data_IF_023384099660
#
_entry.id   IF_023384099660
#
_cell.length_a   1.000
_cell.length_b   1.000
_cell.length_c   1.000
_cell.angle_alpha   90.00
_cell.angle_beta   90.00
_cell.angle_gamma   90.00
#
_symmetry.space_group_name_H-M   'P 1'
#
loop_
_entity.id
_entity.type
_entity.pdbx_description
1 polymer ?
#
# COMPACT_ATOMS: atom_id res chain seq x y z
N UNK A 1 25.76 2.29 5.64
CA UNK A 1 25.46 1.98 3.91
C UNK A 1 27.44 1.46 3.74
N UNK A 2 26.99 0.31 3.17
CA UNK A 2 27.99 -0.40 2.60
C UNK A 2 29.01 -0.22 1.41
N UNK A 3 29.11 1.49 1.45
CA UNK A 3 29.97 2.22 0.31
C UNK A 3 29.34 1.80 -0.84
N UNK A 4 28.16 0.92 -1.40
CA UNK A 4 27.76 0.20 -2.50
C UNK A 4 26.68 1.46 -3.02
N UNK A 5 27.12 1.91 -4.75
CA UNK A 5 26.65 2.53 -4.90
C UNK A 5 25.66 1.95 -6.30
N UNK A 6 24.58 1.93 -6.84
CA UNK A 6 23.81 1.54 -8.00
C UNK A 6 24.08 3.20 -9.52
N UNK A 7 24.12 2.48 -10.18
CA UNK A 7 24.43 3.64 -11.44
C UNK A 7 23.90 2.53 -12.97
N UNK A 8 22.59 3.37 -12.96
CA UNK A 8 22.39 2.52 -14.31
C UNK A 8 22.70 3.74 -15.39
N UNK A 9 22.98 2.49 -16.54
CA UNK A 9 23.07 3.84 -18.34
C UNK A 9 22.53 2.93 -18.84
N UNK A 10 21.22 4.40 -19.47
CA UNK A 10 20.65 4.25 -20.79
C UNK A 10 21.80 3.94 -22.00
N UNK A 11 21.58 2.09 -22.70
CA UNK A 11 21.97 1.55 -23.65
C UNK A 11 21.03 1.86 -24.83
N UNK A 12 21.54 1.92 -26.03
CA UNK A 12 20.70 1.55 -27.37
C UNK A 12 19.77 0.57 -27.44
N UNK A 13 19.11 0.48 -28.14
CA UNK A 13 17.86 -0.49 -28.70
C UNK A 13 19.17 -1.66 -29.50
N UNK A 14 19.89 -1.31 -30.07
CA UNK A 14 20.83 -2.53 -31.25
C UNK A 14 22.32 -2.81 -30.01
N UNK A 15 22.10 -2.56 -28.66
CA UNK A 15 23.48 -3.03 -27.73
C UNK A 15 23.38 -4.50 -27.55
N UNK A 16 24.65 -4.94 -27.43
CA UNK A 16 24.48 -5.77 -27.39
C UNK A 16 24.98 -6.46 -25.65
N UNK A 17 24.02 -6.90 -24.88
CA UNK A 17 24.04 -7.33 -23.55
C UNK A 17 24.96 -7.95 -23.24
N UNK A 18 25.98 -8.76 -23.79
CA UNK A 18 27.46 -9.49 -23.52
C UNK A 18 28.49 -8.21 -23.16
N UNK A 19 28.25 -7.64 -24.94
CA UNK A 19 29.30 -7.02 -25.03
C UNK A 19 29.40 -5.96 -23.80
N UNK A 20 28.38 -5.51 -23.61
CA UNK A 20 28.04 -3.84 -22.39
C UNK A 20 28.17 -4.79 -21.21
N UNK A 21 28.28 -5.45 -21.08
CA UNK A 21 28.73 -6.15 -19.67
C UNK A 21 30.07 -5.74 -19.03
N UNK A 22 30.73 -6.05 -20.36
CA UNK A 22 32.37 -6.49 -19.93
C UNK A 22 33.01 -4.71 -19.56
N UNK A 23 34.19 -4.77 -18.24
CA UNK A 23 34.54 -3.77 -17.62
C UNK A 23 35.40 -2.85 -18.52
N UNK A 24 35.85 -3.38 -20.09
CA UNK A 24 36.47 -2.40 -20.79
C UNK A 24 35.24 -1.07 -21.37
N UNK A 25 33.99 -1.31 -21.27
CA UNK A 25 32.75 -0.99 -21.92
C UNK A 25 32.25 -0.22 -20.74
N UNK A 26 32.56 -0.42 -19.49
CA UNK A 26 31.13 -0.03 -18.05
C UNK A 26 32.23 0.74 -17.46
N UNK A 27 33.53 0.88 -17.44
CA UNK A 27 34.58 1.28 -16.69
C UNK A 27 34.49 3.23 -16.81
N UNK A 28 34.76 2.94 -18.70
CA UNK A 28 34.66 4.54 -19.09
C UNK A 28 32.95 5.44 -18.60
N UNK A 29 31.98 4.86 -18.70
CA UNK A 29 31.07 5.29 -18.14
C UNK A 29 30.78 5.94 -16.88
N UNK A 30 31.44 5.13 -16.06
CA UNK A 30 31.58 5.33 -14.39
C UNK A 30 32.41 5.97 -14.48
N UNK A 31 33.73 5.83 -15.17
CA UNK A 31 34.53 7.43 -14.84
C UNK A 31 34.29 8.81 -15.45
N UNK A 32 33.62 8.83 -16.90
CA UNK A 32 32.98 9.71 -17.38
C UNK A 32 31.88 10.84 -15.88
N UNK A 33 31.38 9.90 -14.92
CA UNK A 33 30.30 10.09 -14.15
C UNK A 33 31.26 11.12 -12.98
N UNK A 34 32.13 9.71 -12.49
CA UNK A 34 32.91 10.49 -11.10
C UNK A 34 33.97 10.84 -11.06
N UNK A 35 35.00 10.74 -12.63
CA UNK A 35 35.77 11.19 -13.16
C UNK A 35 36.98 10.48 -12.73
N UNK A 36 38.08 10.50 -13.31
CA UNK A 36 39.53 9.57 -13.67
C UNK A 36 39.93 8.96 -12.64
N UNK A 37 40.09 10.29 -11.33
CA UNK A 37 40.82 9.65 -10.04
C UNK A 37 40.38 8.86 -8.93
N UNK A 38 38.74 9.01 -9.49
CA UNK A 38 38.12 8.09 -7.89
C UNK A 38 38.39 6.32 -8.13
N UNK A 39 39.11 6.03 -7.30
CA UNK A 39 38.71 4.69 -7.10
C UNK A 39 37.42 4.05 -6.78
N UNK A 40 37.58 2.81 -7.61
CA UNK A 40 36.24 2.31 -7.32
C UNK A 40 36.01 0.49 -7.84
N UNK A 41 35.58 -0.49 -7.45
CA UNK A 41 35.34 -2.02 -7.83
C UNK A 41 34.06 -2.14 -8.52
N UNK A 42 33.71 -3.23 -9.49
CA UNK A 42 32.92 -3.48 -10.15
C UNK A 42 32.28 -4.71 -8.96
N UNK A 43 31.19 -4.53 -8.01
CA UNK A 43 30.72 -5.36 -7.37
C UNK A 43 29.49 -6.16 -8.69
N UNK A 44 29.02 -5.73 -8.99
CA UNK A 44 27.61 -6.87 -10.19
C UNK A 44 27.67 -5.31 -11.24
N UNK A 45 27.45 -6.16 -12.69
CA UNK A 45 27.07 -5.88 -13.47
C UNK A 45 25.85 -6.47 -14.45
N UNK A 46 25.08 -5.76 -14.65
CA UNK A 46 23.89 -6.52 -15.82
C UNK A 46 23.42 -5.54 -16.93
N UNK A 47 22.49 -6.44 -17.70
CA UNK A 47 22.17 -5.43 -19.05
C UNK A 47 20.65 -6.29 -18.86
N UNK A 48 19.73 -5.06 -19.16
CA UNK A 48 17.95 -5.38 -18.03
C UNK A 48 17.36 -4.96 -19.20
N UNK A 49 16.19 -5.79 -20.00
CA UNK A 49 15.27 -4.32 -20.85
C UNK A 49 14.10 -4.46 -20.18
N UNK A 50 13.24 -3.37 -20.07
CA UNK A 50 11.97 -3.10 -19.20
C UNK A 50 11.01 -3.73 -19.94
N UNK A 51 9.75 -4.50 -19.37
CA UNK A 51 9.05 -4.19 -20.37
C UNK A 51 7.41 -3.76 -19.33
N UNK A 52 6.53 -2.97 -19.91
CA UNK A 52 5.29 -2.68 -18.90
C UNK A 52 4.32 -3.11 -19.42
N UNK A 53 3.72 -4.39 -18.71
CA UNK A 53 2.96 -5.78 -19.24
C UNK A 53 2.15 -6.05 -17.93
N UNK A 54 0.72 -6.65 -18.14
CA UNK A 54 0.22 -7.89 -16.89
C UNK A 54 -0.89 -8.65 -17.37
N UNK A 55 -0.89 -9.69 -17.34
CA UNK A 55 -2.04 -10.52 -16.98
C UNK A 55 -3.32 -9.98 -17.66
N UNK A 56 -4.41 -10.55 -17.82
CA UNK A 56 -6.47 -10.26 -18.50
C UNK A 56 -6.58 -10.14 -17.03
N UNK A 57 -5.99 -11.25 -16.29
CA UNK A 57 -6.70 -12.05 -14.84
C UNK A 57 -5.49 -12.29 -13.88
N UNK A 58 -5.17 -12.28 -12.90
CA UNK A 58 -4.48 -13.29 -12.07
C UNK A 58 -4.83 -14.33 -11.31
N UNK A 59 -5.98 -14.10 -11.32
CA UNK A 59 -6.93 -15.65 -10.63
C UNK A 59 -7.57 -15.98 -11.77
N UNK A 60 -6.65 -17.61 -12.04
CA UNK A 60 -7.36 -18.70 -12.94
C UNK A 60 -7.90 -19.98 -12.00
N UNK A 61 -8.85 -19.90 -11.15
CA UNK A 61 -9.54 -20.96 -10.54
C UNK A 61 -8.53 -21.26 -9.47
N UNK A 62 -7.77 -22.28 -9.62
CA UNK A 62 -6.75 -22.93 -8.69
C UNK A 62 -5.35 -22.79 -9.20
N UNK A 63 -4.89 -21.95 -9.82
CA UNK A 63 -3.72 -21.19 -10.28
C UNK A 63 -4.28 -19.73 -9.98
N UNK A 64 -3.33 -19.09 -8.85
CA UNK A 64 -2.71 -17.60 -8.89
C UNK A 64 -1.84 -16.91 -9.54
N UNK A 65 -1.22 -16.02 -9.91
CA UNK A 65 -0.15 -15.47 -10.20
C UNK A 65 0.22 -14.42 -9.56
N UNK A 66 0.93 -13.88 -9.11
CA UNK A 66 2.02 -12.78 -8.17
C UNK A 66 2.98 -12.41 -8.82
N UNK A 67 3.12 -11.17 -8.35
CA UNK A 67 4.10 -10.54 -8.88
C UNK A 67 4.66 -10.58 -10.33
N UNK A 68 5.68 -10.74 -10.74
CA UNK A 68 6.88 -10.41 -12.28
C UNK A 68 5.94 -11.80 -13.01
N UNK A 69 5.12 -12.64 -12.43
CA UNK A 69 4.65 -13.68 -12.83
C UNK A 69 3.33 -13.33 -13.46
N UNK A 70 2.75 -12.47 -12.79
CA UNK A 70 1.31 -11.32 -13.47
C UNK A 70 1.58 -10.54 -13.94
N UNK A 71 2.29 -9.94 -13.49
CA UNK A 71 2.48 -8.04 -14.22
C UNK A 71 4.17 -7.72 -14.17
N UNK A 72 4.56 -6.84 -14.46
CA UNK A 72 6.22 -6.35 -14.81
C UNK A 72 6.21 -4.88 -15.16
N UNK A 73 7.16 -3.99 -14.77
CA UNK A 73 6.80 -3.00 -14.79
C UNK A 73 8.60 -2.66 -14.83
N UNK A 74 8.57 -1.12 -15.65
CA UNK A 74 10.00 -0.38 -14.92
C UNK A 74 10.52 -0.23 -13.79
N UNK A 75 11.22 -0.46 -13.67
CA UNK A 75 12.06 -0.58 -12.40
C UNK A 75 12.17 0.95 -11.48
N UNK A 76 12.03 1.86 -11.94
CA UNK A 76 11.78 3.05 -11.68
C UNK A 76 10.37 3.86 -10.41
N UNK A 77 11.26 4.16 -9.19
CA UNK A 77 10.11 4.48 -8.58
C UNK A 77 10.11 2.93 -7.42
N UNK A 78 11.15 2.00 -7.08
CA UNK A 78 10.58 0.73 -6.84
C UNK A 78 9.88 -0.35 -6.47
N UNK A 79 8.76 -0.13 -7.65
CA UNK A 79 7.41 -0.78 -8.05
C UNK A 79 7.29 -2.35 -8.19
N UNK A 80 8.10 -2.81 -8.97
CA UNK A 80 8.00 -4.59 -9.12
C UNK A 80 7.96 -5.14 -7.92
N UNK A 81 9.58 -5.43 -7.05
CA UNK A 81 9.60 -6.20 -5.85
C UNK A 81 8.13 -5.96 -4.74
N UNK A 82 8.43 -4.01 -4.85
CA UNK A 82 7.46 -4.15 -3.82
C UNK A 82 5.37 -4.48 -4.50
N UNK A 83 5.08 -4.24 -5.43
CA UNK A 83 3.97 -4.69 -5.82
C UNK A 83 3.44 -6.07 -5.69
N UNK A 84 4.82 -6.82 -5.99
CA UNK A 84 4.27 -8.07 -5.39
C UNK A 84 4.61 -8.84 -4.04
N UNK A 85 4.71 -8.16 -3.07
CA UNK A 85 4.79 -8.45 -1.84
C UNK A 85 3.79 -7.63 -1.41
N UNK A 86 2.63 -6.61 -2.12
CA UNK A 86 1.69 -6.16 -2.01
C UNK A 86 0.50 -7.20 -2.57
N UNK A 87 1.11 -7.89 -3.23
CA UNK A 87 -0.15 -9.24 -3.93
C UNK A 87 -0.26 -10.39 -3.02
N UNK A 88 0.76 -10.54 -2.24
CA UNK A 88 1.01 -11.63 -1.51
C UNK A 88 0.39 -11.31 -0.46
N UNK A 89 0.23 -9.93 0.34
CA UNK A 89 -0.36 -9.39 1.45
C UNK A 89 -1.97 -9.17 1.53
N UNK A 90 -2.39 -9.33 -0.05
CA UNK A 90 -3.80 -9.23 -0.65
C UNK A 90 -4.20 -10.33 -0.56
N UNK A 91 -3.14 -11.32 -1.20
CA UNK A 91 -4.03 -12.99 -1.45
C UNK A 91 -4.03 -13.70 0.20
N UNK A 92 -3.06 -13.85 1.07
CA UNK A 92 -3.13 -14.38 1.55
C UNK A 92 -3.87 -14.32 2.47
N UNK A 93 -4.68 -13.72 3.20
CA UNK A 93 -5.47 -14.05 4.17
C UNK A 93 -6.93 -14.35 3.44
N UNK A 94 -7.31 -13.46 2.32
CA UNK A 94 -8.19 -14.52 1.43
C UNK A 94 -8.06 -15.69 1.41
N UNK A 95 -6.86 -15.93 0.95
CA UNK A 95 -6.68 -17.33 0.56
C UNK A 95 -6.78 -18.58 1.94
N UNK A 96 -5.99 -18.14 2.73
CA UNK A 96 -6.25 -18.82 4.48
C UNK A 96 -8.09 -18.95 3.89
N UNK A 97 -8.93 -17.86 4.48
CA UNK A 97 -10.08 -18.09 4.63
C UNK A 97 -10.90 -19.37 3.44
N UNK A 98 -10.49 -19.07 2.41
CA UNK A 98 -11.12 -20.22 1.73
C UNK A 98 -10.56 -21.67 1.93
N UNK A 99 -9.49 -21.42 2.33
CA UNK A 99 -8.52 -23.38 2.72
C UNK A 99 -9.78 -23.30 3.86
N UNK A 100 -9.62 -22.45 4.91
CA UNK A 100 -10.56 -22.89 6.43
C UNK A 100 -11.76 -23.05 5.64
N UNK A 101 -12.51 -23.00 4.84
CA UNK A 101 -13.63 -23.05 4.78
C UNK A 101 -14.99 -21.97 5.26
N UNK A 102 -14.11 -20.88 5.59
CA UNK A 102 -14.86 -20.00 5.92
C UNK A 102 -15.26 -18.59 5.28
N UNK A 103 -14.84 -18.41 3.48
CA UNK A 103 -15.08 -17.93 2.36
C UNK A 103 -15.47 -18.54 1.36
N UNK A 104 -16.02 -18.25 0.11
CA UNK A 104 -16.56 -19.05 -0.83
C UNK A 104 -15.23 -18.76 -1.53
N UNK A 105 -14.98 -19.45 -2.24
CA UNK A 105 -13.61 -19.34 -3.46
C UNK A 105 -13.84 -17.78 -4.49
N UNK A 106 -14.93 -17.72 -4.71
CA UNK A 106 -15.12 -16.57 -5.30
C UNK A 106 -14.61 -14.96 -4.50
N UNK A 107 -14.47 -14.97 -3.49
CA UNK A 107 -13.57 -14.51 -2.65
C UNK A 107 -12.02 -13.91 -3.54
N UNK A 108 -11.81 -14.92 -3.99
CA UNK A 108 -10.15 -14.63 -4.80
C UNK A 108 -10.58 -14.09 -6.01
N UNK A 109 -11.78 -13.94 -6.83
CA UNK A 109 -11.91 -13.00 -7.83
C UNK A 109 -11.28 -11.42 -7.57
N UNK A 110 -11.71 -11.04 -6.07
CA UNK A 110 -11.62 -10.15 -5.17
C UNK A 110 -9.88 -9.72 -5.75
N UNK A 111 -9.06 -10.70 -5.61
CA UNK A 111 -7.37 -10.43 -5.54
C UNK A 111 -7.28 -10.40 -7.26
N UNK A 112 -7.71 -10.97 -7.63
CA UNK A 112 -7.84 -10.17 -9.58
C UNK A 112 -7.95 -8.93 -9.55
N UNK A 113 -9.48 -8.60 -9.05
CA UNK A 113 -10.02 -7.26 -10.05
C UNK A 113 -8.69 -6.00 -8.70
N UNK A 114 -8.59 -6.38 -7.71
CA UNK A 114 -8.05 -5.24 -6.55
C UNK A 114 -6.53 -5.12 -7.34
N UNK A 115 -6.05 -6.21 -7.67
CA UNK A 115 -4.83 -6.12 -8.35
C UNK A 115 -4.22 -5.95 -9.57
N UNK A 116 -4.98 -6.18 -10.23
CA UNK A 116 -4.60 -5.51 -11.54
C UNK A 116 -4.86 -4.74 -11.86
N UNK A 117 -5.59 -3.86 -11.12
CA UNK A 117 -5.97 -2.19 -10.65
C UNK A 117 -4.91 -1.70 -10.05
N UNK A 118 -4.31 -2.44 -9.12
CA UNK A 118 -2.83 -1.90 -8.41
C UNK A 118 -1.94 -1.67 -9.63
N UNK A 119 -1.54 -2.89 -10.61
CA UNK A 119 -0.65 -3.11 -11.70
C UNK A 119 -1.05 -2.13 -12.57
N UNK A 120 -2.45 -2.12 -13.09
CA UNK A 120 -2.62 -0.56 -13.92
C UNK A 120 -1.89 0.63 -13.40
N UNK A 121 -1.97 0.92 -12.07
CA UNK A 121 -2.00 1.78 -11.90
C UNK A 121 -0.16 2.35 -11.74
N UNK A 122 0.50 1.41 -10.81
CA UNK A 122 2.22 1.10 -11.30
C UNK A 122 2.61 0.98 -12.86
N UNK A 123 1.74 0.76 -13.64
CA UNK A 123 2.28 0.37 -15.03
C UNK A 123 2.50 1.92 -15.51
N UNK A 124 1.40 2.60 -15.47
CA UNK A 124 0.92 4.32 -15.86
C UNK A 124 2.05 5.11 -15.25
N UNK A 125 2.43 5.11 -13.62
CA UNK A 125 3.43 5.52 -12.85
C UNK A 125 4.86 5.69 -12.99
N UNK A 126 4.98 4.28 -13.66
CA UNK A 126 6.47 4.00 -13.67
C UNK A 126 6.55 4.30 -15.51
N UNK A 127 4.99 3.91 -16.46
CA UNK A 127 5.53 4.76 -17.59
C UNK A 127 5.76 5.96 -17.68
N UNK A 128 5.40 6.88 -16.93
CA UNK A 128 5.51 8.66 -16.69
C UNK A 128 6.79 8.80 -16.31
N UNK A 129 7.33 8.20 -15.60
CA UNK A 129 8.74 7.92 -14.78
C UNK A 129 9.34 7.69 -15.82
N UNK A 130 9.93 7.04 -16.74
CA UNK A 130 10.53 6.13 -17.80
C UNK A 130 10.44 7.72 -19.20
N UNK A 131 9.54 7.78 -19.20
CA UNK A 131 9.04 9.26 -20.33
C UNK A 131 9.81 10.89 -20.06
N UNK A 132 9.74 10.51 -18.88
CA UNK A 132 10.46 11.82 -17.90
C UNK A 132 11.84 11.92 -18.03
N UNK A 133 12.52 10.45 -17.67
CA UNK A 133 13.95 10.08 -17.43
C UNK A 133 14.74 10.45 -19.07
N UNK A 134 13.78 9.36 -19.75
CA UNK A 134 14.17 9.00 -21.03
C UNK A 134 13.30 9.73 -22.51
N UNK A 135 13.31 11.01 -22.63
CA UNK A 135 11.83 11.31 -23.39
C UNK A 135 12.35 10.41 -24.99
N UNK A 136 11.37 10.36 -25.34
CA UNK A 136 11.40 9.81 -26.53
C UNK A 136 10.96 10.82 -27.53
N UNK A 137 10.63 12.19 -27.57
CA UNK A 137 10.71 12.99 -28.10
C UNK A 137 11.20 14.46 -28.23
N UNK A 138 11.28 14.87 -29.36
CA UNK A 138 11.61 16.53 -28.98
C UNK A 138 10.46 17.52 -28.47
N UNK A 139 9.49 17.16 -27.93
CA UNK A 139 8.52 18.08 -26.93
C UNK A 139 9.26 17.10 -26.05
N UNK A 140 8.70 16.53 -25.73
CA UNK A 140 9.18 15.70 -24.58
C UNK A 140 10.19 15.94 -23.90
N UNK A 141 11.77 16.03 -24.22
CA UNK A 141 12.94 16.59 -23.77
C UNK A 141 12.88 18.68 -23.92
N UNK A 142 12.31 19.03 -24.66
CA UNK A 142 11.76 20.28 -24.29
C UNK A 142 11.05 20.81 -22.78
N UNK A 143 10.43 20.01 -23.06
CA UNK A 143 9.36 20.24 -21.57
C UNK A 143 9.91 19.71 -20.39
N UNK A 144 10.73 18.24 -20.72
CA UNK A 144 11.71 18.20 -19.27
C UNK A 144 12.67 18.88 -18.83
N UNK A 145 13.39 19.60 -19.81
CA UNK A 145 14.39 20.80 -19.72
C UNK A 145 13.89 21.81 -19.12
N UNK A 146 12.83 22.41 -19.08
CA UNK A 146 12.08 23.59 -19.12
C UNK A 146 11.68 23.34 -17.31
N UNK A 147 11.27 22.04 -17.34
CA UNK A 147 10.82 21.51 -15.92
C UNK A 147 12.22 21.70 -14.72
N UNK A 148 12.79 20.74 -15.42
CA UNK A 148 14.09 21.01 -14.62
C UNK A 148 15.14 22.39 -14.67
N UNK A 149 14.97 23.39 -15.33
CA UNK A 149 15.41 24.54 -15.54
C UNK A 149 14.64 25.41 -14.27
N UNK A 150 13.65 24.92 -14.32
CA UNK A 150 12.66 26.11 -13.54
C UNK A 150 12.16 25.75 -12.14
N UNK A 151 12.58 24.39 -12.12
CA UNK A 151 12.44 23.45 -10.66
C UNK A 151 13.74 23.95 -9.82
N UNK A 152 14.75 24.63 -9.85
CA UNK A 152 15.66 24.97 -9.27
C UNK A 152 15.02 26.59 -8.53
N UNK A 153 14.22 27.09 -9.14
CA UNK A 153 13.79 28.43 -8.44
C UNK A 153 12.65 28.43 -7.83
N UNK A 154 11.29 27.62 -8.60
CA UNK A 154 10.23 27.76 -8.60
C UNK A 154 9.29 26.65 -7.93
N UNK A 155 9.07 26.26 -6.79
CA UNK A 155 8.19 25.05 -6.71
C UNK A 155 7.23 24.33 -7.18
N UNK A 156 6.54 25.21 -7.99
CA UNK A 156 5.30 24.35 -9.04
C UNK A 156 6.16 23.50 -9.87
N UNK A 157 7.68 23.69 -10.22
CA UNK A 157 8.28 22.87 -11.37
C UNK A 157 8.61 21.94 -10.51
N UNK A 158 9.23 21.85 -9.27
CA UNK A 158 9.73 20.46 -8.25
C UNK A 158 8.62 19.56 -8.60
N UNK A 159 7.22 20.32 -8.15
CA UNK A 159 6.21 18.82 -8.54
C UNK A 159 6.44 18.49 -9.96
N UNK A 160 6.34 18.57 -10.68
CA UNK A 160 6.72 18.16 -12.29
C UNK A 160 8.09 17.40 -12.40
N UNK A 161 8.84 17.56 -11.25
CA UNK A 161 10.06 16.59 -11.43
C UNK A 161 9.82 15.27 -11.42
N UNK A 162 9.90 14.05 -12.20
CA UNK A 162 9.80 13.11 -12.00
C UNK A 162 10.83 11.81 -12.44
N UNK A 163 11.66 11.58 -11.74
CA UNK A 163 12.42 10.73 -11.34
C UNK A 163 11.99 9.43 -11.08
N UNK A 164 11.25 8.81 -10.83
CA UNK A 164 10.72 7.81 -10.58
C UNK A 164 10.02 7.70 -9.00
N UNK A 165 8.80 8.43 -9.00
CA UNK A 165 8.10 8.53 -7.87
C UNK A 165 7.90 7.15 -7.17
N UNK A 166 8.21 7.11 -5.97
CA UNK A 166 8.18 5.39 -4.74
C UNK A 166 6.53 4.65 -5.09
N UNK A 167 7.03 3.67 -5.21
CA UNK A 167 5.80 3.29 -5.04
C UNK A 167 4.76 3.35 -3.55
N UNK A 168 3.26 3.55 -3.83
CA UNK A 168 2.73 4.05 -2.91
C UNK A 168 1.59 2.88 -2.72
N UNK A 169 0.90 2.59 -1.21
CA UNK A 169 0.05 1.36 -1.52
C UNK A 169 -1.60 2.57 -2.24
N UNK A 170 -1.75 1.06 -3.11
CA UNK A 170 -3.21 1.38 -4.14
C UNK A 170 -4.36 1.76 -3.45
N UNK A 171 -4.96 2.87 -3.77
CA UNK A 171 -6.28 3.07 -3.09
C UNK A 171 -7.46 1.92 -3.75
N UNK A 172 -8.36 1.18 -2.77
CA UNK A 172 -9.06 -0.09 -3.36
C UNK A 172 -10.74 0.43 -3.83
N UNK A 173 -10.89 1.74 -3.93
CA UNK A 173 -12.55 2.28 -3.48
C UNK A 173 -13.39 1.55 -4.34
N UNK A 174 -13.50 1.30 -5.45
CA UNK A 174 -14.26 0.39 -6.36
C UNK A 174 -14.09 -1.04 -5.68
N UNK A 175 -13.45 -1.60 -4.60
CA UNK A 175 -13.46 -2.83 -4.42
C UNK A 175 -15.02 -3.76 -3.65
N UNK A 176 -15.28 -4.62 -4.45
CA UNK A 176 -16.65 -5.25 -4.00
C UNK A 176 -16.82 -5.85 -2.54
N UNK A 177 -15.61 -5.40 -1.91
CA UNK A 177 -15.07 -5.85 -0.87
C UNK A 177 -15.71 -4.56 0.78
N UNK A 178 -15.91 -3.18 -0.26
CA UNK A 178 -16.09 -2.25 0.87
C UNK A 178 -17.67 -2.20 0.64
N UNK A 179 -17.61 -2.14 2.20
CA UNK A 179 -19.44 -1.29 2.30
C UNK A 179 -18.90 -0.28 2.35
N UNK A 180 -20.39 0.58 1.35
CA UNK A 180 -20.28 1.68 1.39
C UNK A 180 -20.51 2.42 2.58
N UNK A 181 -20.57 4.13 2.28
CA UNK A 181 -20.86 4.73 3.41
C UNK A 181 -22.49 4.81 3.74
N UNK A 182 -22.84 4.83 5.02
CA UNK A 182 -24.14 5.42 5.10
C UNK A 182 -24.04 6.84 6.13
N UNK A 183 -22.99 7.39 6.28
CA UNK A 183 -23.26 8.50 7.40
C UNK A 183 -21.86 9.24 6.69
N UNK A 184 -22.13 10.64 6.95
CA UNK A 184 -21.24 11.46 6.42
C UNK A 184 -19.63 11.76 7.29
N UNK A 185 -18.27 11.69 6.15
CA UNK A 185 -16.71 11.65 6.75
C UNK A 185 -16.18 12.92 6.48
N UNK A 186 -15.41 13.46 7.15
CA UNK A 186 -14.58 14.44 6.45
C UNK A 186 -12.94 13.84 6.61
N UNK A 187 -12.86 13.49 5.30
CA UNK A 187 -11.32 12.61 5.47
C UNK A 187 -11.10 11.49 4.57
N UNK A 188 -9.37 11.11 4.24
CA UNK A 188 -9.56 10.14 3.04
C UNK A 188 -9.45 8.90 3.36
N UNK A 189 -9.71 8.21 4.47
CA UNK A 189 -9.97 7.13 5.25
C UNK A 189 -11.36 6.54 4.52
N UNK A 190 -11.66 6.55 3.53
CA UNK A 190 -13.19 6.40 2.68
C UNK A 190 -12.57 4.50 3.02
N UNK A 191 -13.89 4.02 2.80
CA UNK A 191 -13.99 2.55 2.25
C UNK A 191 -12.98 2.26 0.91
N UNK A 192 -12.00 1.00 0.95
CA UNK A 192 -10.91 0.92 0.36
C UNK A 192 -9.67 1.89 0.40
N UNK A 193 -10.13 2.71 1.20
CA UNK A 193 -8.22 3.15 1.14
C UNK A 193 -7.26 2.59 2.04
N UNK A 194 -6.47 2.54 2.15
CA UNK A 194 -4.70 1.60 3.02
C UNK A 194 -5.24 2.66 4.06
N UNK A 195 -4.51 2.12 4.90
CA UNK A 195 -5.32 2.43 6.09
C UNK A 195 -3.45 3.71 6.47
N UNK A 196 -3.83 5.26 7.11
CA UNK A 196 -3.14 6.02 7.30
C UNK A 196 -2.78 5.38 8.59
N UNK A 197 -0.89 6.00 9.04
CA UNK A 197 -0.29 5.83 9.80
C UNK A 197 -0.90 6.47 11.08
N UNK A 198 -0.42 6.62 12.13
CA UNK A 198 -0.68 7.89 13.10
C UNK A 198 -0.01 7.17 14.78
N UNK A 199 0.93 7.83 14.92
CA UNK A 199 1.36 8.21 16.17
C UNK A 199 0.40 7.93 17.72
N UNK A 200 1.10 6.54 17.69
CA UNK A 200 0.12 6.03 19.24
C UNK A 200 0.97 5.36 20.12
N UNK A 201 0.00 5.28 21.55
CA UNK A 201 0.53 4.83 22.97
C UNK A 201 -0.37 3.83 23.47
N UNK A 202 0.31 3.19 24.03
CA UNK A 202 -0.46 1.47 25.13
C UNK A 202 -0.86 0.54 24.06
N UNK A 203 0.36 0.61 22.24
CA UNK A 203 0.11 -0.24 21.82
C UNK A 203 1.52 -1.21 21.72
N UNK A 204 2.01 -2.18 21.43
CA UNK A 204 3.42 -2.57 20.98
C UNK A 204 3.90 -1.95 20.10
N UNK A 205 3.75 -0.62 19.17
CA UNK A 205 4.83 0.08 18.86
C UNK A 205 3.92 1.34 19.14
N UNK A 206 4.90 2.16 18.60
CA UNK A 206 4.74 3.77 19.19
C UNK A 206 3.79 4.58 17.41
N UNK A 207 3.54 3.23 16.71
CA UNK A 207 2.45 3.63 15.47
C UNK A 207 1.92 2.90 14.97
N UNK A 208 0.29 3.01 14.56
CA UNK A 208 -0.98 2.51 14.35
C UNK A 208 -0.72 0.95 13.89
N UNK A 209 -0.19 1.34 12.33
CA UNK A 209 0.17 0.29 11.07
C UNK A 209 1.07 -0.99 12.09
N UNK A 210 2.02 -0.54 13.09
CA UNK A 210 3.08 -1.78 13.85
C UNK A 210 2.06 -2.40 14.76
N UNK A 211 0.65 -1.84 15.22
CA UNK A 211 0.25 -2.33 16.15
C UNK A 211 -0.80 -3.63 15.32
N UNK A 212 -0.94 -3.79 14.28
CA UNK A 212 -1.98 -3.92 13.23
C UNK A 212 -1.27 -5.34 13.05
N UNK A 213 -1.98 -6.70 13.03
CA UNK A 213 -1.99 -7.55 12.40
C UNK A 213 -2.31 -8.62 11.37
N UNK A 214 -2.53 -9.63 10.79
CA UNK A 214 -3.53 -10.53 9.21
C UNK A 214 -5.04 -10.65 10.21
N UNK A 215 -5.56 -9.95 11.52
CA UNK A 215 -6.97 -10.07 11.69
C UNK A 215 -7.73 -9.05 10.80
N UNK A 216 -9.30 -9.11 10.61
CA UNK A 216 -9.71 -8.01 10.69
C UNK A 216 -9.62 -6.98 12.26
N UNK A 217 -9.51 -5.73 12.07
CA UNK A 217 -9.30 -5.12 13.28
C UNK A 217 -10.28 -4.08 12.82
N UNK A 218 -11.38 -4.04 14.80
CA UNK A 218 -12.56 -2.57 14.69
C UNK A 218 -11.67 -1.54 15.61
N UNK A 219 -11.49 -0.24 15.21
CA UNK A 219 -11.00 1.01 15.87
C UNK A 219 -12.34 1.24 16.14
N UNK A 220 -12.61 1.84 17.19
CA UNK A 220 -13.41 2.76 17.96
C UNK A 220 -13.20 3.51 18.93
N UNK A 221 -13.77 4.56 18.21
CA UNK A 221 -13.42 5.71 19.01
C UNK A 221 -14.07 6.48 20.42
N UNK A 222 -13.54 6.45 21.74
CA UNK A 222 -13.84 7.33 22.15
C UNK A 222 -13.26 7.94 23.13
N UNK A 223 -13.81 9.16 23.85
CA UNK A 223 -12.76 10.77 24.52
C UNK A 223 -12.24 10.27 25.87
N UNK A 224 -12.83 9.30 26.61
CA UNK A 224 -11.99 8.54 27.64
C UNK A 224 -12.99 7.09 27.57
N UNK A 225 -11.66 5.99 27.65
CA UNK A 225 -12.05 4.26 27.36
C UNK A 225 -12.58 4.07 28.77
N UNK A 226 -12.32 4.75 29.80
CA UNK A 226 -12.82 4.58 31.23
C UNK A 226 -14.64 4.52 31.18
N UNK A 227 -14.84 5.50 30.17
CA UNK A 227 -16.26 5.99 30.02
C UNK A 227 -17.30 4.58 29.33
N UNK A 228 -16.46 3.85 29.17
CA UNK A 228 -16.97 2.46 28.00
C UNK A 228 -18.05 1.72 29.15
N UNK A 229 -18.93 1.62 28.90
CA UNK A 229 -19.73 0.49 29.94
C UNK A 229 -19.32 -0.67 29.86
N UNK A 230 -19.68 -1.58 31.06
CA UNK A 230 -19.21 -3.21 30.41
C UNK A 230 -20.28 -3.83 29.88
N UNK A 231 -21.38 -3.47 29.02
CA UNK A 231 -22.21 -3.72 28.40
C UNK A 231 -22.07 -3.51 27.07
N UNK A 232 -21.34 -2.25 26.73
CA UNK A 232 -20.55 -1.63 25.33
C UNK A 232 -19.21 -2.25 25.39
N UNK A 233 -18.26 -2.76 26.39
CA UNK A 233 -17.44 -3.28 26.52
C UNK A 233 -16.86 -4.98 25.97
N UNK A 234 -18.38 -5.51 26.11
CA UNK A 234 -19.01 -7.14 26.01
C UNK A 234 -19.07 -7.15 24.59
N UNK A 235 -19.92 -6.06 24.44
CA UNK A 235 -20.45 -5.95 22.84
C UNK A 235 -19.61 -6.27 21.89
N UNK A 236 -18.09 -5.18 22.01
CA UNK A 236 -16.96 -5.12 21.55
C UNK A 236 -16.05 -6.30 21.55
N UNK A 237 -16.04 -6.92 22.52
CA UNK A 237 -15.29 -8.18 23.12
C UNK A 237 -15.98 -9.47 22.64
N UNK A 238 -17.06 -9.54 22.41
CA UNK A 238 -18.04 -10.43 21.27
C UNK A 238 -17.69 -11.12 20.04
N UNK A 239 -17.25 -9.68 19.37
CA UNK A 239 -16.47 -9.85 18.01
C UNK A 239 -16.06 -10.70 17.70
N UNK A 240 -14.83 -10.91 19.03
CA UNK A 240 -13.55 -12.31 18.48
C UNK A 240 -14.58 -13.60 18.61
N UNK A 241 -15.42 -13.82 19.00
CA UNK A 241 -16.43 -14.71 19.18
C UNK A 241 -16.60 -15.26 17.80
N UNK A 242 -16.87 -14.45 16.58
CA UNK A 242 -17.59 -15.08 15.38
C UNK A 242 -16.58 -15.59 14.58
N UNK A 243 -17.22 -16.42 13.78
CA UNK A 243 -16.61 -17.60 13.23
C UNK A 243 -15.53 -16.62 12.30
N UNK A 244 -15.16 -15.59 11.93
CA UNK A 244 -14.60 -15.06 11.30
C UNK A 244 -14.25 -13.96 12.28
N UNK A 245 -13.33 -13.99 13.14
CA UNK A 245 -12.93 -13.01 14.23
C UNK A 245 -12.63 -11.71 14.25
N UNK A 246 -13.01 -10.55 14.19
CA UNK A 246 -12.65 -9.17 14.37
C UNK A 246 -12.10 -8.84 15.34
N UNK A 247 -10.93 -8.15 15.74
CA UNK A 247 -9.92 -7.43 16.36
C UNK A 247 -10.50 -6.21 17.33
N UNK A 248 -11.70 -6.03 18.33
CA UNK A 248 -11.57 -4.53 18.81
C UNK A 248 -10.41 -3.87 19.54
N UNK A 249 -10.01 -2.60 19.14
CA UNK A 249 -9.26 -2.37 19.60
C UNK A 249 -9.94 -0.21 20.12
N UNK A 250 -9.97 -0.48 21.24
CA UNK A 250 -10.82 1.34 21.85
C UNK A 250 -9.32 2.30 21.16
N UNK A 251 -9.75 3.43 20.46
CA UNK A 251 -9.19 4.13 20.21
C UNK A 251 -9.76 5.48 21.17
N UNK A 252 -8.91 6.16 21.80
CA UNK A 252 -8.72 7.08 23.46
C UNK A 252 -8.05 8.23 23.26
N UNK A 253 -8.26 9.51 24.00
CA UNK A 253 -7.21 10.51 24.50
C UNK A 253 -6.31 10.14 25.82
N UNK A 254 -7.62 9.17 26.58
CA UNK A 254 -6.78 9.08 27.62
C UNK A 254 -7.96 7.38 28.29
N UNK A 255 -7.33 7.30 29.99
CA UNK A 255 -8.15 6.08 30.63
C UNK A 255 -7.60 4.81 29.66
N UNK A 256 -8.09 3.56 29.89
CA UNK A 256 -8.10 2.38 29.78
C UNK A 256 -9.65 1.66 29.57
N UNK A 257 -9.51 0.91 28.48
CA UNK A 257 -10.60 0.13 28.18
C UNK A 257 -11.08 -0.92 29.66
N UNK A 258 -12.22 -1.04 29.93
CA UNK A 258 -12.69 -2.14 30.73
C UNK A 258 -12.77 -3.97 30.00
N UNK A 259 -12.70 -4.81 30.38
CA UNK A 259 -12.94 -5.95 30.23
C UNK A 259 -11.78 -6.51 29.06
N UNK A 260 -10.55 -5.88 29.30
CA UNK A 260 -9.01 -5.97 28.72
C UNK A 260 -9.00 -5.99 27.48
N UNK A 261 -9.82 -5.70 26.89
CA UNK A 261 -10.09 -4.93 25.26
C UNK A 261 -8.51 -3.71 25.04
N UNK A 262 -8.15 -4.00 23.96
CA UNK A 262 -6.86 -3.18 23.32
C UNK A 262 -7.63 -1.90 23.51
N UNK A 263 -6.34 -0.60 23.86
CA UNK A 263 -6.52 0.43 24.28
C UNK A 263 -5.82 1.29 23.66
N UNK A 264 -5.91 1.98 22.46
CA UNK A 264 -4.50 2.63 22.01
C UNK A 264 -5.14 4.58 22.45
N UNK A 265 -4.11 4.81 22.66
CA UNK A 265 -4.24 6.19 22.88
C UNK A 265 -3.22 7.15 22.14
N UNK A 266 -4.57 8.21 21.77
CA UNK A 266 -4.05 9.15 20.41
C UNK A 266 -4.15 10.53 21.46
N UNK A 267 -2.71 10.45 22.06
CA UNK A 267 -2.70 11.44 22.96
C UNK A 267 -1.83 13.23 21.72
N UNK A 268 -1.59 12.82 20.80
CA UNK A 268 -1.57 14.02 19.65
C UNK A 268 -2.75 14.59 18.99
N UNK A 269 -4.03 13.38 18.57
CA UNK A 269 -5.42 13.50 17.85
C UNK A 269 -4.59 13.57 16.79
N UNK A 270 -3.60 12.57 16.43
CA UNK A 270 -3.09 13.17 14.70
C UNK A 270 -4.21 11.70 14.15
N UNK A 271 -4.24 10.40 14.70
CA UNK A 271 -5.20 9.19 14.32
C UNK A 271 -7.04 10.53 14.13
N UNK A 272 -7.22 10.56 15.28
CA UNK A 272 -8.51 11.46 15.12
C UNK A 272 -8.97 12.63 14.41
N UNK A 273 -7.95 13.26 13.68
CA UNK A 273 -7.55 13.72 12.48
C UNK A 273 -7.91 13.12 11.38
N UNK A 274 -7.03 12.12 10.84
CA UNK A 274 -6.77 11.36 9.81
C UNK A 274 -8.09 10.45 9.83
N UNK A 275 -8.31 9.85 10.57
CA UNK A 275 -9.86 9.32 9.94
C UNK A 275 -10.99 10.13 10.34
N UNK A 276 -11.15 11.08 10.77
CA UNK A 276 -12.14 11.80 11.70
C UNK A 276 -13.04 11.58 12.55
N UNK A 277 -12.40 10.88 12.90
CA UNK A 277 -12.88 10.21 14.32
C UNK A 277 -13.76 11.08 15.17
N UNK A 278 -15.10 10.71 15.72
CA UNK A 278 -16.06 11.61 16.44
C UNK A 278 -16.28 10.25 17.83
N UNK A 279 -16.84 10.90 19.06
CA UNK A 279 -16.84 9.40 20.14
C UNK A 279 -18.61 8.55 19.12
N UNK A 280 -17.66 7.18 19.31
CA UNK A 280 -18.72 6.20 18.88
C UNK A 280 -18.24 5.56 17.36
N UNK A 281 -17.26 6.75 16.73
CA UNK A 281 -16.82 6.23 15.11
C UNK A 281 -16.57 5.03 15.31
N UNK A 282 -16.69 4.25 14.58
CA UNK A 282 -16.15 2.72 13.89
C UNK A 282 -15.45 2.54 12.39
N UNK A 283 -14.40 2.08 12.80
CA UNK A 283 -13.79 1.66 11.52
C UNK A 283 -13.18 -0.14 11.34
N UNK A 284 -14.17 -0.55 10.62
CA UNK A 284 -13.40 -1.90 10.13
C UNK A 284 -12.52 -2.13 9.12
N UNK A 285 -11.48 -2.56 9.15
CA UNK A 285 -9.75 -2.91 8.76
C UNK A 285 -9.96 -4.52 8.56
N UNK A 286 -9.15 -4.39 7.22
CA UNK A 286 -9.23 -5.73 7.02
C UNK A 286 -7.41 -6.21 7.23
N UNK A 287 -7.49 -7.34 6.74
CA UNK A 287 -5.93 -7.95 7.30
C UNK A 287 -4.96 -7.54 7.02
N UNK A 288 -5.35 -6.84 5.03
CA UNK A 288 -4.04 -6.31 4.59
C UNK A 288 -4.19 -4.78 4.42
N UNK A 289 -4.89 -4.07 5.81
CA UNK A 289 -4.47 -2.98 6.49
C UNK A 289 -5.23 -1.62 5.07
N UNK A 290 -6.46 -2.29 4.55
CA UNK A 290 -7.35 -1.48 3.82
C UNK A 290 -8.67 -1.20 4.94
N UNK A 291 -9.50 0.08 4.77
CA UNK A 291 -10.57 0.31 5.38
C UNK A 291 -11.56 -0.46 4.45
N UNK A 292 -12.46 -1.28 5.33
CA UNK A 292 -13.41 -2.06 4.64
C UNK A 292 -14.83 -1.28 5.01
N UNK A 293 -14.98 -0.59 5.89
CA UNK A 293 -16.13 -0.35 6.38
C UNK A 293 -16.07 1.06 7.39
N UNK A 294 -16.84 1.88 7.69
CA UNK A 294 -16.86 3.26 8.94
C UNK A 294 -18.51 3.70 8.71
N UNK A 295 -18.13 4.02 10.52
CA UNK A 295 -19.77 4.64 11.00
C UNK A 295 -19.68 5.12 12.13
N UNK A 296 -20.87 6.44 12.01
CA UNK A 296 -20.32 7.46 13.37
C UNK A 296 -21.07 6.99 14.57
N UNK A 297 -21.54 5.50 14.73
CA UNK A 297 -22.33 5.16 15.85
C UNK A 297 -21.47 3.44 15.66
N UNK A 298 -21.31 2.46 16.15
CA UNK A 298 -21.26 1.32 16.47
C UNK A 298 -22.50 0.56 16.75
N UNK A 299 -22.15 -0.53 15.61
CA UNK A 299 -23.35 -1.65 15.45
C UNK A 299 -22.72 -2.91 15.22
N UNK A 300 -23.22 -3.92 15.92
CA UNK A 300 -22.48 -5.37 16.09
C UNK A 300 -23.33 -5.89 14.80
N UNK A 301 -24.40 -5.39 14.35
CA UNK A 301 -24.64 -6.25 13.27
C UNK A 301 -24.14 -5.41 11.75
N UNK A 302 -23.95 -4.31 11.85
CA UNK A 302 -23.44 -3.88 11.17
C UNK A 302 -21.96 -4.30 10.60
N UNK A 303 -21.56 -4.15 11.55
CA UNK A 303 -19.88 -4.83 11.72
C UNK A 303 -20.08 -6.16 11.03
N UNK A 304 -20.84 -7.06 11.27
CA UNK A 304 -20.94 -8.23 10.93
C UNK A 304 -21.30 -8.58 9.40
N UNK A 305 -22.32 -7.35 8.94
CA UNK A 305 -22.60 -7.36 7.82
C UNK A 305 -21.53 -7.52 6.67
N UNK A 306 -20.49 -6.12 6.96
CA UNK A 306 -19.47 -5.32 6.73
C UNK A 306 -18.45 -6.63 6.83
N UNK A 307 -18.54 -7.51 7.28
CA UNK A 307 -17.20 -8.66 7.23
C UNK A 307 -17.59 -9.69 6.54
N UNK A 308 -18.68 -10.00 6.44
CA UNK A 308 -19.63 -10.61 5.76
C UNK A 308 -19.42 -10.13 3.98
N UNK A 309 -19.52 -9.36 3.48
CA UNK A 309 -19.25 -8.67 2.19
C UNK A 309 -17.55 -8.53 2.40
N UNK A 310 -17.20 -8.41 3.51
CA UNK A 310 -15.83 -8.20 2.70
C UNK A 310 -15.30 -9.67 2.91
N UNK A 311 -15.63 -10.84 3.34
CA UNK A 311 -15.17 -11.93 3.03
C UNK A 311 -15.86 -12.68 1.80
N UNK A 312 -16.87 -12.01 1.17
CA UNK A 312 -17.53 -12.64 -0.15
C UNK A 312 -18.88 -13.57 0.81
N UNK A 313 -18.91 -13.63 1.45
CA UNK A 313 -20.26 -14.58 2.03
C UNK A 313 -21.24 -13.78 2.41
N UNK A 314 -22.04 -13.00 1.50
CA UNK A 314 -22.97 -12.26 0.94
C UNK A 314 -23.71 -12.92 -0.36
#
# INVERSE_FOLDING_TARGET
>A
ADNVWRIDFQLGWDADPEAEKKPENVIPRIKAMLGDEREFELEWVSVYTFQCRRMGRFNHKRVLFVGDAAHQVSPFGARGANSGIQDTDNLAWKLKLVIDGKAPASLLDSYSSERCYAADENIMNSTRSTDFITPKSRTSKAFRNAVLELAQDYPFARALVNSGRLSVPSWLVDSPLNTPDEDGFAGNMVPGAPMDDAPITGGKTAWLLGDMDTRFHLLHYVEDASALSAQQAQALAGLADHPIAVHPIVVTQRGTAPAGLATLIDAQGALRERYDLQPGTSYLLRPDQHVAARWRQYDAAKVRAAVNRATGNV
#
